data_IF_324983241541
#
_entry.id   IF_324983241541
#
_cell.length_a   1.000
_cell.length_b   1.000
_cell.length_c   1.000
_cell.angle_alpha   90.00
_cell.angle_beta   90.00
_cell.angle_gamma   90.00
#
_symmetry.space_group_name_H-M   'P 1'
#
loop_
_entity.id
_entity.type
_entity.pdbx_description
1 polymer ?
#
# COMPACT_ATOMS: atom_id res chain seq x y z
N UNK A 1 -0.97 17.78 1.14
CA UNK A 1 -0.49 16.19 1.65
C UNK A 1 -0.70 15.52 0.82
N UNK A 2 -0.04 14.25 0.04
CA UNK A 2 -0.31 13.48 -0.45
C UNK A 2 0.30 11.98 -0.07
N UNK A 3 -0.87 11.03 -0.25
CA UNK A 3 -0.35 9.72 -0.33
C UNK A 3 0.27 9.01 -1.19
N UNK A 4 1.07 8.43 -1.45
CA UNK A 4 1.66 7.85 -2.92
C UNK A 4 1.76 6.08 -2.60
N UNK A 5 1.82 5.35 -3.75
CA UNK A 5 1.94 3.71 -3.64
C UNK A 5 2.54 3.35 -4.65
N UNK A 6 3.31 2.72 -4.47
CA UNK A 6 4.03 2.05 -5.57
C UNK A 6 3.32 0.21 -5.35
N UNK A 7 2.74 -0.41 -6.08
CA UNK A 7 2.33 -1.82 -6.09
C UNK A 7 2.86 -3.00 -7.32
N UNK A 8 3.54 -3.67 -6.67
CA UNK A 8 4.32 -4.43 -7.73
C UNK A 8 3.79 -6.09 -7.32
N UNK A 9 3.28 -6.81 -8.49
CA UNK A 9 2.55 -8.13 -8.24
C UNK A 9 3.68 -8.91 -9.12
N UNK A 10 3.99 -9.89 -8.56
CA UNK A 10 4.61 -11.18 -9.02
C UNK A 10 4.00 -12.60 -9.54
N UNK A 11 4.40 -13.03 -10.35
CA UNK A 11 3.59 -13.72 -10.83
C UNK A 11 4.56 -14.88 -12.07
N UNK A 12 4.34 -16.09 -12.12
CA UNK A 12 4.88 -16.80 -12.98
C UNK A 12 4.32 -17.29 -14.18
N UNK A 13 4.94 -17.34 -15.50
CA UNK A 13 4.18 -17.63 -16.79
C UNK A 13 5.86 -18.50 -17.30
N UNK A 14 5.65 -19.55 -17.75
CA UNK A 14 5.95 -20.04 -18.76
C UNK A 14 7.45 -20.86 -18.16
N UNK A 15 7.45 -20.27 -16.65
CA UNK A 15 8.64 -20.96 -16.19
C UNK A 15 9.44 -20.09 -15.47
N UNK A 16 8.73 -18.29 -15.98
CA UNK A 16 9.67 -17.23 -15.23
C UNK A 16 8.67 -16.65 -14.31
N UNK A 17 9.47 -15.81 -13.53
CA UNK A 17 9.23 -14.54 -12.84
C UNK A 17 8.89 -13.67 -13.21
N UNK A 18 7.70 -13.06 -13.17
CA UNK A 18 6.94 -11.72 -14.32
C UNK A 18 6.76 -10.74 -13.03
N UNK A 19 7.22 -9.80 -13.26
CA UNK A 19 6.96 -8.24 -12.30
C UNK A 19 6.24 -7.22 -12.78
N UNK A 20 5.07 -6.87 -12.21
CA UNK A 20 4.29 -5.52 -12.49
C UNK A 20 4.15 -4.35 -11.95
N UNK A 21 4.35 -3.59 -11.65
CA UNK A 21 4.23 -2.47 -11.08
C UNK A 21 3.59 -1.23 -11.59
N UNK A 22 3.09 -0.90 -10.71
CA UNK A 22 1.73 0.58 -10.92
C UNK A 22 1.75 1.21 -9.54
N UNK A 23 2.22 2.44 -9.93
CA UNK A 23 2.29 3.83 -9.00
C UNK A 23 1.08 4.57 -8.87
N UNK A 24 0.53 4.98 -8.16
CA UNK A 24 -0.52 5.67 -8.16
C UNK A 24 -0.34 6.90 -6.58
N UNK A 25 -1.83 7.76 -6.78
CA UNK A 25 -1.48 8.43 -5.35
C UNK A 25 -2.90 9.10 -4.98
N UNK A 26 -3.20 8.85 -3.75
CA UNK A 26 -4.10 9.74 -3.13
C UNK A 26 -4.18 10.73 -2.55
N UNK A 27 -4.82 12.06 -3.46
CA UNK A 27 -4.79 13.71 -2.76
C UNK A 27 -5.85 14.05 -1.77
N UNK A 28 -7.02 13.38 -2.12
CA UNK A 28 -8.44 13.52 -1.16
C UNK A 28 -8.66 12.65 -0.55
N UNK A 29 -8.42 12.29 1.26
CA UNK A 29 -8.83 11.51 1.70
C UNK A 29 -8.98 12.15 3.54
N UNK A 30 -9.44 11.70 3.85
CA UNK A 30 -9.51 12.05 5.83
C UNK A 30 -9.96 10.79 6.42
N UNK A 31 -9.79 11.01 7.89
CA UNK A 31 -10.11 9.68 8.60
C UNK A 31 -11.15 8.66 8.65
N UNK A 32 -11.03 7.51 8.38
CA UNK A 32 -12.20 6.32 7.81
C UNK A 32 -12.00 6.56 6.05
N UNK A 33 -11.71 7.28 5.57
CA UNK A 33 -12.19 7.49 4.23
C UNK A 33 -10.98 5.38 3.80
N UNK A 34 -11.58 4.59 2.63
CA UNK A 34 -11.11 3.51 2.66
C UNK A 34 -10.31 3.93 1.16
N UNK A 35 -9.23 3.71 0.97
CA UNK A 35 -8.30 4.12 -0.20
C UNK A 35 -8.48 2.76 -1.11
N UNK A 36 -9.28 3.50 -2.26
CA UNK A 36 -8.69 2.21 -4.17
C UNK A 36 -7.33 2.08 -4.02
N UNK A 37 -7.76 0.65 -4.35
CA UNK A 37 -6.57 0.00 -4.42
C UNK A 37 -6.48 -0.89 -5.19
N UNK A 38 -5.29 -1.26 -6.52
CA UNK A 38 -5.13 -1.87 -7.49
C UNK A 38 -5.62 -3.56 -7.04
N UNK A 39 -5.02 -3.20 -6.18
CA UNK A 39 -5.63 -5.04 -5.25
C UNK A 39 -6.74 -5.28 -4.72
N UNK A 40 -7.83 -5.73 -5.23
CA UNK A 40 -9.25 -5.76 -4.51
C UNK A 40 -9.56 -6.42 -3.11
N UNK A 41 -8.69 -7.32 -3.24
CA UNK A 41 -8.56 -8.31 -1.91
C UNK A 41 -7.75 -7.46 -1.14
N UNK A 42 -6.99 -6.14 -1.20
CA UNK A 42 -6.80 -5.67 -0.07
C UNK A 42 -7.11 -4.01 0.42
N UNK A 43 -7.24 -4.13 1.94
CA UNK A 43 -8.67 -2.88 2.02
C UNK A 43 -7.76 -2.39 2.98
N UNK A 44 -7.43 -0.82 2.37
CA UNK A 44 -6.85 0.35 2.86
C UNK A 44 -7.38 1.54 3.55
N UNK A 45 -7.81 1.45 4.70
CA UNK A 45 -8.40 2.52 5.32
C UNK A 45 -7.06 3.32 6.18
N UNK A 46 -7.77 4.98 5.60
CA UNK A 46 -7.30 5.41 7.10
C UNK A 46 -7.37 5.86 8.49
N UNK A 47 -6.04 5.88 9.28
CA UNK A 47 -7.40 5.73 10.74
C UNK A 47 -6.55 6.72 11.56
N UNK A 48 -5.64 7.74 10.83
CA UNK A 48 -5.07 9.03 11.54
C UNK A 48 -4.40 9.63 10.53
N UNK A 49 -4.15 11.02 10.98
CA UNK A 49 -3.50 11.86 9.76
C UNK A 49 -3.25 12.85 11.10
N UNK A 50 -1.76 13.13 10.87
CA UNK A 50 -0.82 14.26 11.72
C UNK A 50 -0.33 15.13 10.67
N UNK A 51 -0.03 16.09 10.78
CA UNK A 51 0.77 16.91 9.83
C UNK A 51 1.59 16.54 8.93
N UNK A 52 2.21 15.67 8.89
CA UNK A 52 2.97 14.97 8.31
C UNK A 52 3.55 13.19 8.13
N UNK A 53 2.29 12.70 8.86
CA UNK A 53 1.77 11.77 8.93
C UNK A 53 0.64 10.71 8.56
N UNK A 54 0.78 10.25 7.99
CA UNK A 54 -0.93 8.99 7.51
C UNK A 54 -0.69 7.51 8.00
N UNK A 55 -1.46 7.37 9.04
CA UNK A 55 -1.38 6.02 9.22
C UNK A 55 -2.94 5.53 8.82
N UNK A 56 -2.09 3.85 7.88
CA UNK A 56 -3.34 3.06 7.47
C UNK A 56 -2.99 1.78 8.04
N UNK A 57 -4.94 1.24 7.97
CA UNK A 57 -5.09 -0.05 8.54
C UNK A 57 -4.82 -1.20 6.85
N UNK A 58 -3.47 -1.67 6.90
CA UNK A 58 -3.81 -2.70 5.93
C UNK A 58 -4.26 -3.56 6.13
N UNK A 59 -5.71 -4.81 5.43
CA UNK A 59 -5.60 -5.86 5.26
C UNK A 59 -5.69 -6.50 4.06
N UNK A 60 -5.17 -7.87 4.53
CA UNK A 60 -5.50 -8.45 3.31
C UNK A 60 -5.85 -10.16 3.56
N UNK A 61 -6.77 -10.59 3.55
CA UNK A 61 -7.20 -11.61 3.33
C UNK A 61 -7.84 -11.84 5.41
N UNK A 62 -6.95 -12.41 6.08
CA UNK A 62 -6.54 -12.38 7.53
C UNK A 62 -5.33 -11.81 8.13
N UNK A 63 -4.52 -11.39 6.87
CA UNK A 63 -3.48 -10.53 7.71
C UNK A 63 -3.80 -9.05 7.68
N UNK A 64 -3.13 -8.39 8.63
CA UNK A 64 -3.69 -7.15 9.16
C UNK A 64 -2.31 -6.48 9.42
N UNK A 65 -2.06 -5.22 9.19
CA UNK A 65 -1.29 -4.45 9.65
C UNK A 65 -1.36 -2.79 9.96
N UNK A 66 -0.82 -2.57 10.65
CA UNK A 66 -1.19 -1.29 10.84
C UNK A 66 0.20 -0.10 10.53
N UNK A 67 -0.17 0.59 9.55
CA UNK A 67 1.55 1.52 9.18
C UNK A 67 1.20 2.92 9.05
N UNK A 68 2.73 3.07 9.87
CA UNK A 68 2.64 4.79 9.75
C UNK A 68 3.34 5.47 8.75
N UNK A 69 3.01 5.87 7.62
CA UNK A 69 4.20 6.54 6.70
C UNK A 69 3.97 8.30 6.86
N UNK A 70 5.27 8.63 7.01
CA UNK A 70 5.83 10.12 7.11
C UNK A 70 6.45 10.83 6.20
N UNK A 71 6.67 11.66 6.14
CA UNK A 71 7.27 12.29 5.14
C UNK A 71 8.99 11.98 4.66
N UNK A 72 9.66 11.29 5.96
CA UNK A 72 10.74 11.03 6.26
C UNK A 72 10.59 9.31 6.12
N UNK A 73 9.87 8.70 6.04
CA UNK A 73 9.57 7.60 6.81
C UNK A 73 8.21 6.64 5.87
N UNK A 74 8.66 6.11 4.49
CA UNK A 74 7.96 4.89 4.05
C UNK A 74 7.90 3.88 4.65
N UNK A 75 6.43 3.13 4.33
CA UNK A 75 6.24 1.60 4.82
C UNK A 75 5.60 0.67 3.39
N UNK A 76 6.15 -0.56 4.00
CA UNK A 76 5.49 -1.61 2.96
C UNK A 76 4.33 -2.60 3.62
N UNK A 77 3.74 -3.22 2.75
CA UNK A 77 2.67 -4.06 3.24
C UNK A 77 2.45 -4.68 2.34
N UNK A 78 2.72 -6.23 2.26
CA UNK A 78 3.32 -7.53 1.49
C UNK A 78 4.43 -7.95 1.34
N UNK A 79 4.45 -9.48 0.82
CA UNK A 79 5.73 -9.64 0.46
C UNK A 79 5.76 -10.19 -0.56
N UNK A 80 6.87 -9.51 -1.31
CA UNK A 80 7.38 -9.85 -2.80
C UNK A 80 7.66 -11.22 -3.36
N UNK A 81 7.84 -12.21 -2.16
CA UNK A 81 8.54 -13.29 -2.47
C UNK A 81 8.24 -14.55 -2.34
N UNK A 82 7.16 -14.47 -1.46
CA UNK A 82 6.03 -15.94 -1.34
C UNK A 82 5.06 -15.34 -0.89
N UNK A 83 4.43 -15.26 0.32
CA UNK A 83 3.02 -15.34 0.43
C UNK A 83 1.84 -14.86 0.14
N UNK A 84 1.60 -13.47 -0.14
CA UNK A 84 1.46 -12.63 -0.39
C UNK A 84 1.33 -12.27 -2.35
N UNK A 85 2.54 -12.91 -2.79
CA UNK A 85 2.86 -12.59 -4.53
C UNK A 85 2.49 -10.97 -4.67
N UNK A 86 2.85 -10.17 -4.17
CA UNK A 86 2.66 -8.89 -4.28
C UNK A 86 3.08 -7.69 -3.10
N UNK A 87 3.49 -6.57 -3.68
CA UNK A 87 3.85 -5.73 -2.38
C UNK A 87 3.00 -4.27 -2.60
N UNK A 88 2.97 -3.81 -1.49
CA UNK A 88 2.79 -2.31 -1.41
C UNK A 88 3.57 -1.36 -0.71
N UNK A 89 4.61 -0.51 -1.63
CA UNK A 89 5.45 0.74 -0.40
C UNK A 89 4.72 2.28 -0.45
N UNK A 90 4.26 2.71 0.02
CA UNK A 90 3.70 4.04 0.67
C UNK A 90 4.30 4.94 1.41
N UNK A 91 4.17 5.94 0.42
CA UNK A 91 5.50 7.11 0.40
C UNK A 91 4.18 8.60 0.95
N UNK A 92 4.18 9.48 1.73
CA UNK A 92 3.94 10.84 2.15
C UNK A 92 5.18 11.75 1.35
N UNK A 93 4.18 12.56 0.40
CA UNK A 93 4.95 13.49 -0.02
C UNK A 93 3.69 15.05 0.46
N UNK A 94 4.59 16.26 0.29
CA UNK A 94 3.52 17.52 0.70
C UNK A 94 2.83 17.83 -0.96
#
# INVERSE_FOLDING_TARGET
>A
MKLTYTYTVHGFSGGRMLSNTVSGEWVSFGVGTELDSPNSEVKLTVTQITSDTVTIHAKYRTNEKTLSVSLSNEETFGDEANAYGFSYVFTVKE
#
